data_IF_793958245445
#
_entry.id   IF_793958245445
#
_cell.length_a   1.000
_cell.length_b   1.000
_cell.length_c   1.000
_cell.angle_alpha   90.00
_cell.angle_beta   90.00
_cell.angle_gamma   90.00
#
_symmetry.space_group_name_H-M   'P 1'
#
loop_
_entity.id
_entity.type
_entity.pdbx_description
1 polymer ?
#
# COMPACT_ATOMS: atom_id res chain seq x y z
N UNK A 1 11.20 -6.89 -0.26
CA UNK A 1 10.62 -6.68 1.10
C UNK A 1 9.36 -6.71 1.04
N UNK A 2 8.17 -6.90 0.41
CA UNK A 2 7.05 -7.29 0.78
C UNK A 2 6.31 -8.59 0.49
N UNK A 3 7.11 -9.05 0.20
CA UNK A 3 7.08 -10.34 -0.13
C UNK A 3 7.86 -11.81 0.70
N UNK A 4 7.99 -10.86 2.23
CA UNK A 4 8.68 -11.65 3.11
C UNK A 4 7.62 -11.27 3.96
N UNK A 5 6.57 -10.38 4.05
CA UNK A 5 5.50 -10.05 4.62
C UNK A 5 4.47 -11.22 4.14
N UNK A 6 4.35 -11.63 2.69
CA UNK A 6 3.47 -12.56 2.41
C UNK A 6 3.59 -13.89 2.80
N UNK A 7 5.08 -14.05 2.69
CA UNK A 7 5.64 -15.80 2.94
C UNK A 7 5.62 -15.61 4.64
N UNK A 8 5.49 -14.77 5.79
CA UNK A 8 5.05 -14.74 6.84
C UNK A 8 3.25 -15.42 7.26
N UNK A 9 2.47 -15.73 6.36
CA UNK A 9 1.57 -15.89 6.06
C UNK A 9 0.17 -14.74 6.43
N UNK A 10 0.82 -13.31 6.27
CA UNK A 10 -0.19 -12.26 6.43
C UNK A 10 -1.32 -12.32 5.05
N UNK A 11 -2.44 -12.44 5.54
CA UNK A 11 -3.26 -12.53 4.47
C UNK A 11 -3.57 -11.21 3.42
N UNK A 12 -2.92 -9.89 3.98
CA UNK A 12 -3.00 -8.67 3.33
C UNK A 12 -1.70 -7.96 3.67
N UNK A 13 -1.65 -6.97 3.13
CA UNK A 13 -0.36 -6.41 2.89
C UNK A 13 -0.78 -4.36 2.59
N UNK A 14 -1.27 -3.45 3.33
CA UNK A 14 -1.31 -2.50 3.13
C UNK A 14 -0.34 -1.15 3.04
N UNK A 15 -0.18 -0.30 2.01
CA UNK A 15 0.62 0.87 1.98
C UNK A 15 0.36 2.28 1.87
N UNK A 16 0.49 3.21 1.89
CA UNK A 16 -0.12 4.30 1.70
C UNK A 16 0.77 5.63 1.35
N UNK A 17 0.80 6.09 0.53
CA UNK A 17 1.76 7.24 -0.19
C UNK A 17 0.67 8.56 0.03
N UNK A 18 1.38 9.70 -0.31
CA UNK A 18 0.95 10.95 0.12
C UNK A 18 0.47 11.28 -1.87
N UNK A 19 -0.83 11.98 -1.82
CA UNK A 19 -0.90 12.58 -3.22
C UNK A 19 0.69 13.14 -3.77
N UNK A 20 0.18 13.31 -5.12
CA UNK A 20 1.34 13.53 -5.65
C UNK A 20 3.25 12.96 -5.57
N UNK A 21 3.10 12.12 -4.79
CA UNK A 21 4.60 11.15 -4.56
C UNK A 21 4.41 10.16 -5.47
N UNK A 22 5.11 10.31 -6.76
CA UNK A 22 4.69 9.42 -8.23
C UNK A 22 5.62 8.39 -7.87
N UNK A 23 6.56 8.65 -7.32
CA UNK A 23 8.02 7.67 -7.15
C UNK A 23 7.71 6.50 -6.01
N UNK A 24 6.90 6.75 -4.67
CA UNK A 24 6.40 6.48 -4.18
C UNK A 24 5.34 5.08 -5.02
N UNK A 25 4.36 5.73 -5.45
CA UNK A 25 3.31 5.00 -6.30
C UNK A 25 4.21 4.15 -7.06
N UNK A 26 4.88 4.73 -7.83
CA UNK A 26 5.91 3.65 -8.89
C UNK A 26 6.29 2.33 -8.25
N UNK A 27 6.88 2.33 -6.95
CA UNK A 27 7.12 1.65 -5.74
C UNK A 27 6.50 0.64 -5.50
N UNK A 28 5.24 1.21 -5.13
CA UNK A 28 3.78 0.22 -4.85
C UNK A 28 3.18 -0.70 -6.02
N UNK A 29 3.50 0.25 -7.54
CA UNK A 29 2.87 -0.77 -8.50
C UNK A 29 4.05 -1.44 -9.03
N UNK A 30 5.49 -1.64 -9.23
CA UNK A 30 6.29 -2.60 -9.10
C UNK A 30 6.19 -3.57 -8.40
N UNK A 31 6.18 -3.59 -6.77
CA UNK A 31 5.54 -4.41 -6.12
C UNK A 31 4.65 -5.32 -5.69
N UNK A 32 3.41 -5.01 -6.72
CA UNK A 32 2.66 -6.09 -7.70
C UNK A 32 1.57 -5.34 -6.51
N UNK A 33 1.37 -4.07 -5.93
CA UNK A 33 0.50 -3.23 -4.64
C UNK A 33 -0.55 -2.77 -5.91
N UNK A 34 -1.97 -2.95 -5.49
CA UNK A 34 -3.27 -2.45 -6.37
C UNK A 34 -3.58 -1.18 -5.88
N UNK A 35 -4.06 -0.32 -6.45
CA UNK A 35 -5.20 0.48 -5.61
C UNK A 35 -6.15 0.10 -4.60
N UNK A 36 -6.64 0.60 -3.83
CA UNK A 36 -8.02 0.44 -3.03
C UNK A 36 -8.78 1.56 -3.08
N UNK A 37 -10.03 1.61 -3.00
CA UNK A 37 -11.30 2.57 -2.68
C UNK A 37 -10.97 3.46 -1.31
N UNK A 38 -9.76 3.56 -0.70
CA UNK A 38 -9.27 4.10 0.47
C UNK A 38 -8.34 5.70 0.74
N UNK A 39 -8.75 6.36 0.82
CA UNK A 39 -8.41 7.90 0.64
C UNK A 39 -8.35 8.12 2.26
N UNK A 40 -6.96 8.70 2.83
CA UNK A 40 -7.35 9.36 4.06
C UNK A 40 -6.62 11.10 4.33
N UNK A 41 -7.08 11.58 5.11
CA UNK A 41 -6.63 13.32 5.25
C UNK A 41 -5.74 12.94 6.59
N UNK A 42 -3.81 12.96 6.21
CA UNK A 42 -3.44 13.15 7.61
C UNK A 42 -2.70 14.18 8.09
N UNK A 43 -2.83 15.20 9.35
CA UNK A 43 -1.44 16.04 9.41
C UNK A 43 -0.58 15.46 9.88
N UNK A 44 0.72 15.54 8.72
CA UNK A 44 2.14 15.82 8.87
C UNK A 44 2.80 16.91 8.87
N UNK A 45 4.07 17.27 9.67
CA UNK A 45 4.45 18.56 9.63
C UNK A 45 3.53 19.71 9.43
N UNK A 46 2.38 20.01 10.20
CA UNK A 46 1.46 20.67 10.50
C UNK A 46 0.75 21.16 9.01
N UNK A 47 1.05 19.98 7.98
CA UNK A 47 0.28 20.16 6.96
C UNK A 47 -0.94 19.02 6.30
N UNK A 48 -1.92 19.41 6.22
CA UNK A 48 -2.83 18.15 5.36
C UNK A 48 -2.38 17.47 4.52
N UNK A 49 -2.13 16.32 4.43
CA UNK A 49 -1.45 15.07 3.27
C UNK A 49 -3.32 14.47 2.85
N UNK A 50 -3.37 14.33 1.68
CA UNK A 50 -4.28 13.23 1.23
C UNK A 50 -3.45 11.85 1.00
N UNK A 51 -3.65 11.03 1.35
CA UNK A 51 -2.89 9.30 1.19
C UNK A 51 -3.97 8.80 0.38
N UNK A 52 -2.93 8.31 -0.26
CA UNK A 52 -3.30 7.13 -1.30
C UNK A 52 -3.20 5.47 -0.80
N UNK A 53 -4.01 4.66 -0.59
CA UNK A 53 -3.71 3.59 -0.17
C UNK A 53 -3.86 2.24 -1.36
N UNK A 54 -2.45 1.18 -1.57
CA UNK A 54 -2.40 0.66 -2.17
C UNK A 54 -2.55 -1.11 -1.23
N UNK A 55 -2.84 -1.89 -1.58
CA UNK A 55 -2.87 -3.11 -1.26
C UNK A 55 -2.10 -4.39 -1.96
N UNK A 56 -1.46 -5.45 -1.37
CA UNK A 56 -1.38 -6.70 -2.02
C UNK A 56 -2.14 -8.00 -0.94
N UNK A 57 -2.80 -9.09 -1.91
CA UNK A 57 -3.54 -10.06 -0.65
C UNK A 57 -2.49 -11.39 -1.28
N UNK A 58 -2.38 -11.82 -0.52
CA UNK A 58 -1.77 -13.18 0.10
C UNK A 58 -3.02 -14.01 -0.72
N UNK A 59 -3.65 -14.40 -1.71
CA UNK A 59 -4.40 -15.54 -1.99
C UNK A 59 -3.82 -17.27 -1.94
N UNK A 60 -3.61 -17.17 -0.59
CA UNK A 60 -3.14 -18.66 -0.37
C UNK A 60 -4.53 -19.52 -0.74
N UNK A 61 -4.08 -19.71 -2.12
CA UNK A 61 -5.02 -20.95 -2.38
C UNK A 61 -5.27 -22.31 -1.62
N UNK A 62 -6.21 -21.80 -1.32
CA UNK A 62 -6.99 -23.31 -0.47
C UNK A 62 -6.48 -24.79 -1.35
N UNK A 63 -5.78 -25.23 -1.19
CA UNK A 63 -5.59 -26.73 -1.42
C UNK A 63 -6.40 -27.37 -1.09
#
# INVERSE_FOLDING_TARGET
AVDALVAMGWSAVRAGFFEGNDASRRVMEKAGMTRVDLTEVIEYRGESHNVVYYEIKNEIKAG
#
